data_IF_009742126714
#
_entry.id   IF_009742126714
#
_cell.length_a   1.000
_cell.length_b   1.000
_cell.length_c   1.000
_cell.angle_alpha   90.00
_cell.angle_beta   90.00
_cell.angle_gamma   90.00
#
_symmetry.space_group_name_H-M   'P 1'
#
loop_
_entity.id
_entity.type
_entity.pdbx_description
1 polymer ?
#
# COMPACT_ATOMS: atom_id res chain seq x y z
N UNK A 1 -24.87 10.96 11.67
CA UNK A 1 -23.83 10.93 10.61
C UNK A 1 -23.36 9.70 10.13
N UNK A 2 -23.42 9.46 8.79
CA UNK A 2 -22.96 8.12 8.49
C UNK A 2 -21.66 8.27 8.25
N UNK A 3 -20.62 7.50 8.60
CA UNK A 3 -19.08 7.28 8.29
C UNK A 3 -18.46 7.62 6.82
N UNK A 4 -18.00 8.05 6.41
CA UNK A 4 -17.26 8.25 5.24
C UNK A 4 -16.69 7.24 4.76
N UNK A 5 -16.69 6.32 3.93
CA UNK A 5 -15.79 4.81 3.86
C UNK A 5 -14.73 5.56 2.73
N UNK A 6 -13.30 5.03 2.57
CA UNK A 6 -12.39 5.33 2.41
C UNK A 6 -11.50 4.36 1.56
N UNK A 7 -11.39 3.81 0.18
CA UNK A 7 -11.22 2.70 -0.19
C UNK A 7 -9.16 3.17 -0.14
N UNK A 8 -8.55 2.23 0.58
CA UNK A 8 -7.19 2.73 0.45
C UNK A 8 -6.51 1.38 -0.68
N UNK A 9 -4.85 1.92 -0.81
CA UNK A 9 -4.31 1.21 -1.63
C UNK A 9 -2.74 1.15 -1.02
N UNK A 10 -2.51 -0.35 -0.86
CA UNK A 10 -1.08 -0.30 0.62
C UNK A 10 0.35 0.22 0.02
N UNK A 11 1.26 -0.16 0.39
CA UNK A 11 2.25 0.35 -0.05
C UNK A 11 2.82 -1.25 0.35
N UNK A 12 3.71 -1.68 -0.98
CA UNK A 12 4.68 -2.99 -1.31
C UNK A 12 5.96 -2.64 -0.81
N UNK A 13 5.99 -3.80 -0.08
CA UNK A 13 7.63 -3.10 0.74
C UNK A 13 8.42 -4.35 -0.02
N UNK A 14 10.05 -4.05 -0.39
CA UNK A 14 10.42 -5.25 -1.62
C UNK A 14 11.76 -5.73 -0.74
N UNK A 15 11.54 -6.04 0.46
CA UNK A 15 12.47 -6.21 0.96
C UNK A 15 13.46 -7.66 0.92
N UNK A 16 14.43 -7.71 1.10
CA UNK A 16 15.10 -9.09 0.40
C UNK A 16 14.96 -10.08 1.05
N UNK A 17 13.98 -10.68 1.88
CA UNK A 17 13.49 -11.70 2.37
C UNK A 17 12.24 -11.96 2.50
N UNK A 18 11.65 -11.10 0.97
CA UNK A 18 10.23 -11.31 0.22
C UNK A 18 10.14 -12.65 -0.41
N UNK A 19 9.06 -12.79 -0.92
CA UNK A 19 9.06 -13.93 -1.78
C UNK A 19 8.85 -13.17 -2.97
N UNK A 20 9.38 -14.06 -4.56
CA UNK A 20 9.31 -13.20 -5.63
C UNK A 20 8.47 -12.80 -6.77
N UNK A 21 8.78 -12.15 -6.70
CA UNK A 21 7.43 -11.61 -7.82
C UNK A 21 6.12 -12.54 -7.79
N UNK A 22 5.38 -12.47 -8.81
CA UNK A 22 3.71 -13.33 -8.82
C UNK A 22 3.65 -14.06 -7.48
N UNK A 23 4.49 -14.82 -7.60
CA UNK A 23 4.40 -15.81 -6.20
C UNK A 23 4.04 -15.23 -4.42
N UNK A 24 4.79 -14.26 -4.63
CA UNK A 24 4.05 -13.47 -3.64
C UNK A 24 2.60 -13.23 -3.08
N UNK A 25 2.15 -13.42 -2.28
CA UNK A 25 1.14 -12.81 -1.76
C UNK A 25 0.96 -11.54 -1.70
N UNK A 26 1.56 -10.72 -0.98
CA UNK A 26 1.93 -8.83 -1.08
C UNK A 26 2.09 -8.42 -2.21
N UNK A 27 2.54 -9.41 -3.28
CA UNK A 27 2.62 -8.74 -4.69
C UNK A 27 1.08 -8.93 -5.39
N UNK A 28 0.41 -10.29 -5.66
CA UNK A 28 -0.94 -10.52 -5.72
C UNK A 28 -1.73 -9.35 -5.77
N UNK A 29 -1.56 -9.10 -3.79
CA UNK A 29 -3.20 -8.37 -3.64
C UNK A 29 -2.50 -6.87 -3.38
N UNK A 30 -1.17 -6.50 -4.08
CA UNK A 30 -0.78 -4.73 -4.21
C UNK A 30 -1.87 -4.10 -5.05
N UNK A 31 -2.33 -5.22 -6.03
CA UNK A 31 -3.14 -4.57 -7.39
C UNK A 31 -1.94 -3.85 -8.59
N UNK A 32 -0.83 -4.27 -8.39
CA UNK A 32 0.59 -4.02 -8.94
C UNK A 32 -0.06 -4.68 -10.58
N UNK A 33 0.15 -3.71 -11.77
CA UNK A 33 0.18 -4.91 -12.72
C UNK A 33 1.36 -5.10 -13.19
N UNK A 34 2.32 -4.46 -12.88
CA UNK A 34 3.64 -4.01 -13.28
C UNK A 34 4.71 -4.66 -12.66
N UNK A 35 4.26 -6.25 -12.11
CA UNK A 35 5.14 -7.25 -10.90
C UNK A 35 6.94 -7.78 -11.26
N UNK A 36 7.84 -7.41 -11.12
CA UNK A 36 9.00 -7.82 -11.43
C UNK A 36 8.56 -9.66 -10.64
N UNK A 37 9.45 -10.26 -11.65
CA UNK A 37 9.34 -11.45 -11.26
C UNK A 37 10.73 -11.69 -10.54
N UNK A 38 11.56 -11.34 -10.58
CA UNK A 38 13.22 -10.75 -9.62
C UNK A 38 13.21 -10.08 -8.81
N UNK A 39 12.52 -9.30 -8.72
CA UNK A 39 12.21 -8.51 -7.54
C UNK A 39 11.30 -9.32 -6.03
N UNK A 40 11.88 -8.94 -4.81
CA UNK A 40 11.42 -10.11 -3.53
C UNK A 40 10.15 -9.15 -2.94
N UNK A 41 9.40 -9.05 -3.27
CA UNK A 41 8.03 -8.67 -2.23
C UNK A 41 7.51 -9.10 -0.89
N UNK A 42 7.83 -8.60 0.07
CA UNK A 42 8.01 -9.11 1.35
C UNK A 42 6.20 -8.36 1.68
N UNK A 43 6.24 -7.58 2.23
CA UNK A 43 5.04 -7.16 2.71
C UNK A 43 4.51 -6.02 2.03
N UNK A 44 2.83 -5.77 2.20
CA UNK A 44 1.87 -5.07 1.88
C UNK A 44 1.01 -4.10 3.39
N UNK A 45 1.51 -3.23 3.28
CA UNK A 45 1.37 -2.20 4.48
C UNK A 45 -0.27 -1.19 4.15
N UNK A 46 -1.40 -1.27 5.40
CA UNK A 46 -2.30 0.13 4.61
C UNK A 46 -2.27 0.37 6.60
N UNK A 47 -2.15 1.88 6.62
CA UNK A 47 -1.96 2.56 7.40
C UNK A 47 -1.36 4.12 7.44
N UNK A 48 -1.08 4.45 8.23
CA UNK A 48 -0.51 5.57 8.21
C UNK A 48 0.79 5.82 8.62
N UNK A 49 1.59 4.85 8.64
CA UNK A 49 3.34 4.80 9.34
C UNK A 49 4.00 6.08 8.52
N UNK A 50 4.80 6.75 8.71
CA UNK A 50 5.77 7.98 8.46
C UNK A 50 6.37 7.38 6.83
N UNK A 51 7.12 6.34 7.04
CA UNK A 51 7.62 5.92 5.75
C UNK A 51 7.17 5.57 4.59
N UNK A 52 5.60 5.09 4.90
CA UNK A 52 5.07 4.01 3.55
C UNK A 52 3.38 4.51 4.14
N UNK A 53 2.82 5.34 3.87
CA UNK A 53 1.76 5.38 4.16
C UNK A 53 0.65 5.44 3.21
N UNK A 54 -0.19 4.58 3.35
CA UNK A 54 -1.42 4.07 2.10
C UNK A 54 -2.23 4.77 1.67
N UNK A 55 -2.08 5.22 0.04
CA UNK A 55 -2.76 6.23 -0.58
C UNK A 55 -4.31 5.30 -0.51
N UNK A 56 -4.85 6.64 -0.68
CA UNK A 56 -6.37 6.71 -1.23
C UNK A 56 -6.90 6.76 -2.27
N UNK A 57 -7.50 5.73 -2.81
CA UNK A 57 -8.10 5.46 -4.20
C UNK A 57 -8.91 6.61 -4.92
N UNK A 58 -8.54 7.07 -6.07
CA UNK A 58 -9.50 8.19 -6.76
C UNK A 58 -8.54 9.77 -6.06
N UNK A 59 -7.80 9.92 -5.65
CA UNK A 59 -7.40 11.02 -4.43
C UNK A 59 -5.58 10.94 -4.96
N UNK A 60 -4.97 12.56 -4.49
CA UNK A 60 -3.47 12.48 -4.66
C UNK A 60 -3.49 12.18 -3.00
N UNK A 61 -4.13 12.24 -2.10
CA UNK A 61 -3.35 11.92 -0.87
C UNK A 61 -3.48 10.62 -0.35
N UNK A 62 -2.54 10.85 0.76
CA UNK A 62 -2.26 9.60 1.52
C UNK A 62 -3.03 9.40 3.07
N UNK A 63 -3.26 8.33 3.24
CA UNK A 63 -3.68 8.47 4.66
C UNK A 63 -3.20 9.28 5.75
N UNK A 64 -1.70 9.34 5.51
CA UNK A 64 -1.18 10.20 6.84
C UNK A 64 -1.25 11.87 6.78
N UNK A 65 -1.46 12.24 4.84
CA UNK A 65 -1.95 13.55 5.19
C UNK A 65 -3.16 14.01 5.06
N UNK A 66 -4.04 12.51 4.71
CA UNK A 66 -5.53 13.43 5.12
C UNK A 66 -5.63 13.28 6.35
N UNK A 67 -5.48 12.33 7.61
CA UNK A 67 -5.30 12.46 9.19
C UNK A 67 -5.20 13.69 9.34
N UNK A 68 -3.61 14.25 8.88
CA UNK A 68 -3.07 15.42 9.63
C UNK A 68 -4.38 16.60 9.18
N UNK A 69 -5.22 16.31 8.19
CA UNK A 69 -5.65 17.82 7.67
C UNK A 69 -6.77 18.01 8.52
N UNK A 70 -7.26 17.35 9.59
CA UNK A 70 -7.90 17.15 10.45
C UNK A 70 -7.67 17.58 11.78
N UNK A 71 -6.49 18.03 12.18
CA UNK A 71 -5.50 18.67 13.51
C UNK A 71 -5.52 20.25 13.06
#
# INVERSE_FOLDING_TARGET
MTPEILLLSGRLMEYAWGTRGAASLAARLSGREDLDANTSYAELWFGAHPKAPAGILGTEWNLQGYIASFS
#
